data_IF_486186036569
#
_entry.id   IF_486186036569
#
_cell.length_a   1.000
_cell.length_b   1.000
_cell.length_c   1.000
_cell.angle_alpha   90.00
_cell.angle_beta   90.00
_cell.angle_gamma   90.00
#
_symmetry.space_group_name_H-M   'P 1'
#
loop_
_entity.id
_entity.type
_entity.pdbx_description
1 polymer ?
#
# COMPACT_ATOMS: atom_id res chain seq x y z
N UNK A 1 7.40 -9.68 -7.24
CA UNK A 1 8.82 -9.22 -6.71
C UNK A 1 7.92 -9.79 -4.99
N UNK A 2 8.35 -11.34 -4.92
CA UNK A 2 8.62 -11.76 -3.34
C UNK A 2 9.50 -10.67 -2.82
N UNK A 3 8.46 -9.89 -1.08
CA UNK A 3 8.82 -9.68 -0.11
C UNK A 3 9.21 -10.73 0.63
N UNK A 4 10.76 -11.45 0.51
CA UNK A 4 11.51 -11.85 1.71
C UNK A 4 12.48 -11.39 1.92
N UNK A 5 12.01 -10.58 3.29
CA UNK A 5 13.24 -10.66 4.14
C UNK A 5 14.17 -11.35 4.77
N UNK A 6 15.65 -11.07 4.15
CA UNK A 6 16.40 -12.65 4.56
C UNK A 6 16.56 -12.23 5.57
N UNK A 7 16.14 -13.53 6.59
CA UNK A 7 16.45 -13.92 7.72
C UNK A 7 17.54 -14.92 7.61
N UNK A 8 18.75 -14.47 7.51
CA UNK A 8 19.76 -15.20 7.56
C UNK A 8 19.98 -15.84 8.74
N UNK A 9 19.76 -17.26 9.36
CA UNK A 9 19.87 -18.32 10.09
C UNK A 9 21.20 -18.54 9.79
N UNK A 10 22.11 -18.96 10.82
CA UNK A 10 22.92 -20.27 10.58
C UNK A 10 22.34 -21.66 10.73
N UNK A 11 22.41 -22.46 10.38
CA UNK A 11 22.10 -23.72 10.55
C UNK A 11 22.99 -24.38 12.00
N UNK A 12 22.62 -24.55 13.05
CA UNK A 12 23.17 -24.88 13.68
C UNK A 12 24.22 -26.17 13.64
N UNK A 13 23.70 -27.36 12.80
CA UNK A 13 24.77 -28.27 12.13
C UNK A 13 25.84 -28.26 11.59
N UNK A 14 25.54 -27.50 10.44
CA UNK A 14 26.63 -27.24 9.59
C UNK A 14 27.60 -26.45 9.34
N UNK A 15 27.19 -25.08 10.48
CA UNK A 15 27.74 -23.37 10.58
C UNK A 15 27.64 -23.11 9.00
N UNK A 16 26.70 -23.26 7.90
CA UNK A 16 26.50 -23.23 6.63
C UNK A 16 25.16 -22.27 6.99
N UNK A 17 25.16 -21.22 5.84
CA UNK A 17 23.58 -20.37 5.93
C UNK A 17 22.49 -21.31 5.60
N UNK A 18 21.66 -21.14 6.63
CA UNK A 18 20.41 -22.58 6.19
C UNK A 18 19.51 -22.30 5.28
N UNK A 19 19.05 -23.24 4.43
CA UNK A 19 18.07 -23.04 2.99
C UNK A 19 17.29 -21.57 3.47
N UNK A 20 17.49 -21.03 2.66
CA UNK A 20 16.12 -19.81 2.70
C UNK A 20 14.90 -19.91 2.30
N UNK A 21 14.00 -20.32 3.23
CA UNK A 21 12.55 -20.27 2.75
C UNK A 21 11.61 -19.45 2.36
N UNK A 22 11.40 -19.66 0.86
CA UNK A 22 10.14 -18.68 0.34
C UNK A 22 8.94 -18.91 0.46
N UNK A 23 8.32 -18.32 0.88
CA UNK A 23 6.71 -18.21 0.77
C UNK A 23 5.98 -17.04 0.38
N UNK A 24 4.73 -17.35 -0.82
CA UNK A 24 3.89 -16.61 -1.33
C UNK A 24 2.55 -16.47 -0.54
N UNK A 25 2.06 -15.43 -0.08
CA UNK A 25 0.77 -15.80 0.59
C UNK A 25 -0.04 -14.73 0.72
N UNK A 26 -1.28 -14.95 0.06
CA UNK A 26 -2.47 -13.90 0.01
C UNK A 26 -3.42 -14.26 1.24
N UNK A 27 -3.58 -12.41 2.19
CA UNK A 27 -4.36 -12.93 3.36
C UNK A 27 -5.23 -11.60 3.42
N UNK A 28 -6.58 -12.24 3.63
CA UNK A 28 -8.06 -11.95 3.46
C UNK A 28 -7.98 -11.49 4.84
N UNK A 29 -8.27 -9.85 5.53
CA UNK A 29 -8.35 -9.77 6.77
C UNK A 29 -9.54 -9.11 7.09
N UNK A 30 -10.36 -9.37 8.07
CA UNK A 30 -11.61 -7.86 8.59
C UNK A 30 -11.52 -7.53 9.72
N UNK A 31 -11.78 -6.12 9.91
CA UNK A 31 -11.30 -5.92 11.35
C UNK A 31 -12.00 -4.35 11.04
N UNK A 32 -12.19 -3.61 12.49
CA UNK A 32 -12.45 -2.13 12.67
C UNK A 32 -11.06 -1.08 12.43
N UNK A 33 -10.09 -2.09 12.18
CA UNK A 33 -8.87 -1.08 11.90
C UNK A 33 -7.92 -1.99 10.97
N UNK A 34 -7.79 -0.92 10.18
CA UNK A 34 -6.75 -1.10 8.82
C UNK A 34 -5.75 -2.20 9.32
N UNK A 35 -4.68 -2.96 8.92
CA UNK A 35 -3.32 -3.74 9.40
C UNK A 35 -2.33 -2.20 9.12
N UNK A 36 -2.60 -1.16 8.17
CA UNK A 36 -1.56 0.16 8.69
C UNK A 36 -2.15 0.89 9.79
N UNK A 37 -3.33 0.89 10.35
CA UNK A 37 -3.44 1.53 11.05
C UNK A 37 -3.16 0.79 12.53
N UNK A 38 -3.07 -0.43 12.25
CA UNK A 38 -2.63 -1.76 13.28
C UNK A 38 -1.15 -1.65 13.86
N UNK A 39 -0.58 -1.32 12.56
CA UNK A 39 1.32 -1.09 12.65
C UNK A 39 1.79 0.36 13.47
N UNK A 40 0.67 1.13 13.50
CA UNK A 40 0.96 2.78 13.37
C UNK A 40 0.46 2.35 15.20
N UNK A 41 -0.28 1.53 15.84
CA UNK A 41 -0.43 1.43 16.97
C UNK A 41 0.65 0.97 17.97
N UNK A 42 1.16 0.31 17.32
CA UNK A 42 2.47 -0.62 17.54
C UNK A 42 3.51 0.23 17.74
N UNK A 43 3.45 1.71 17.04
CA UNK A 43 4.71 2.68 16.89
C UNK A 43 5.71 2.15 15.69
N UNK A 44 5.74 1.06 14.84
CA UNK A 44 6.32 0.86 13.92
C UNK A 44 6.18 1.84 12.83
N UNK A 45 7.27 2.24 12.13
CA UNK A 45 7.11 2.91 10.97
C UNK A 45 6.44 1.94 9.77
N UNK A 46 5.48 2.40 8.92
CA UNK A 46 4.82 1.91 7.73
C UNK A 46 5.37 2.81 6.49
N UNK A 47 5.86 1.51 5.85
CA UNK A 47 6.73 1.61 4.83
C UNK A 47 5.59 1.87 4.08
N UNK A 48 6.35 2.43 2.53
CA UNK A 48 5.39 2.77 1.09
C UNK A 48 4.47 1.65 0.83
N UNK A 49 5.75 0.66 0.74
CA UNK A 49 6.09 -0.46 0.61
C UNK A 49 4.46 -1.75 0.85
N UNK A 50 4.15 -1.66 2.76
CA UNK A 50 3.22 -1.81 2.84
C UNK A 50 1.61 -1.61 2.28
N UNK A 51 1.51 0.09 1.98
CA UNK A 51 0.29 0.49 1.65
C UNK A 51 -0.37 -0.31 0.17
N UNK A 52 0.59 -0.39 -0.44
CA UNK A 52 0.28 -1.21 -1.93
C UNK A 52 0.05 -2.72 -1.50
N UNK A 53 0.51 -3.38 -0.59
CA UNK A 53 0.50 -4.64 -0.05
C UNK A 53 -0.46 -5.20 0.44
N UNK A 54 -0.63 -4.36 1.42
CA UNK A 54 -2.34 -3.96 2.30
C UNK A 54 -3.79 -3.50 2.15
N UNK A 55 -4.45 -3.93 0.87
CA UNK A 55 -5.46 -3.14 0.17
C UNK A 55 -6.66 -3.20 1.18
N UNK A 56 -6.76 -2.02 1.57
CA UNK A 56 -7.72 -1.51 2.86
C UNK A 56 -9.38 -1.32 1.85
N UNK A 57 -10.08 -1.85 1.81
CA UNK A 57 -11.63 -1.51 1.13
C UNK A 57 -12.59 -1.54 2.36
N UNK A 58 -12.84 -0.38 2.34
CA UNK A 58 -13.81 0.07 3.29
C UNK A 58 -15.23 -0.42 2.95
N UNK A 59 -15.55 -0.95 4.33
CA UNK A 59 -17.07 -1.62 4.09
C UNK A 59 -17.93 -1.60 5.20
N UNK A 60 -19.48 -1.17 4.94
CA UNK A 60 -19.87 -0.57 5.94
C UNK A 60 -21.42 -1.40 6.16
N UNK A 61 -22.18 -1.45 6.92
CA UNK A 61 -23.59 -2.07 7.24
C UNK A 61 -23.96 -2.43 6.18
N UNK A 62 -24.12 -1.42 5.54
CA UNK A 62 -24.89 -1.35 3.96
C UNK A 62 -24.50 -2.25 3.05
N UNK A 63 -23.46 -2.50 3.10
CA UNK A 63 -23.30 -3.53 1.84
C UNK A 63 -23.67 -4.64 2.28
N UNK A 64 -23.91 -5.05 3.43
CA UNK A 64 -24.45 -6.08 3.79
C UNK A 64 -25.80 -6.41 3.04
N UNK A 65 -26.52 -5.37 3.00
CA UNK A 65 -27.96 -4.95 2.50
C UNK A 65 -28.11 -5.43 1.18
N UNK A 66 -29.69 -6.03 0.48
CA UNK A 66 -29.99 -5.69 -0.97
C UNK A 66 -30.63 -4.54 -1.03
N UNK A 67 -30.89 -3.75 -2.04
CA UNK A 67 -31.35 -2.61 -2.14
C UNK A 67 -32.98 -2.73 -1.68
N UNK A 68 -33.10 -1.85 -0.63
CA UNK A 68 -34.81 -1.82 0.16
C UNK A 68 -34.84 -3.24 1.07
N UNK A 69 -33.95 -4.05 1.36
CA UNK A 69 -33.87 -4.96 1.89
C UNK A 69 -33.82 -4.88 3.57
N UNK A 70 -34.88 -5.08 4.36
CA UNK A 70 -34.74 -4.91 5.58
C UNK A 70 -33.91 -5.62 6.48
N UNK A 71 -33.05 -4.52 7.36
CA UNK A 71 -32.32 -4.94 8.11
C UNK A 71 -32.11 -6.13 9.04
N UNK A 72 -33.36 -6.67 9.51
CA UNK A 72 -33.40 -7.88 10.23
C UNK A 72 -33.61 -8.58 9.22
N UNK A 73 -34.16 -8.72 8.37
CA UNK A 73 -34.07 -10.24 7.21
C UNK A 73 -32.47 -10.28 6.83
N UNK A 74 -32.10 -8.93 6.38
CA UNK A 74 -30.13 -8.78 5.94
C UNK A 74 -29.51 -9.61 7.17
N UNK A 75 -29.85 -9.31 8.08
CA UNK A 75 -29.07 -9.92 9.16
C UNK A 75 -29.21 -11.50 9.81
N UNK A 76 -30.44 -12.06 9.40
CA UNK A 76 -31.21 -13.47 9.43
C UNK A 76 -30.26 -14.11 8.58
N UNK A 77 -30.01 -13.49 7.34
CA UNK A 77 -29.48 -13.82 5.82
C UNK A 77 -27.96 -14.56 6.14
N UNK A 78 -27.35 -13.11 7.10
CA UNK A 78 -25.76 -13.17 7.32
C UNK A 78 -25.54 -14.50 8.41
N UNK A 79 -26.66 -14.99 9.41
CA UNK A 79 -26.47 -15.32 10.30
C UNK A 79 -26.69 -17.24 9.74
N UNK A 80 -27.53 -17.35 8.75
CA UNK A 80 -27.77 -18.45 7.91
C UNK A 80 -26.46 -19.29 6.92
N UNK A 81 -26.08 -17.80 6.15
CA UNK A 81 -24.17 -18.17 6.00
C UNK A 81 -23.44 -18.97 6.97
N UNK A 82 -23.25 -18.00 7.85
CA UNK A 82 -22.43 -18.25 8.84
C UNK A 82 -22.59 -19.33 9.95
N UNK A 83 -24.06 -20.13 9.56
CA UNK A 83 -24.22 -21.30 10.07
C UNK A 83 -23.82 -22.49 9.11
N UNK A 84 -24.24 -22.26 7.45
CA UNK A 84 -24.10 -22.99 6.03
C UNK A 84 -22.13 -23.20 6.55
N UNK A 85 -21.63 -22.07 6.37
CA UNK A 85 -20.25 -22.28 6.59
C UNK A 85 -19.47 -23.38 7.81
N UNK A 86 -20.14 -23.74 8.74
CA UNK A 86 -19.82 -24.68 9.49
C UNK A 86 -19.89 -26.00 8.93
N UNK A 87 -20.19 -26.32 7.67
CA UNK A 87 -20.75 -27.62 7.14
C UNK A 87 -19.89 -27.10 5.87
N UNK A 88 -20.51 -26.24 5.48
CA UNK A 88 -20.30 -26.32 3.82
C UNK A 88 -19.35 -25.09 3.10
N UNK A 89 -17.43 -25.58 3.69
CA UNK A 89 -16.12 -24.73 3.27
C UNK A 89 -15.36 -25.35 2.82
N UNK A 90 -14.35 -24.97 1.89
CA UNK A 90 -13.38 -25.55 1.58
C UNK A 90 -13.15 -25.91 0.26
N UNK A 91 -14.05 -26.27 -0.50
CA UNK A 91 -14.50 -27.55 -1.90
C UNK A 91 -14.24 -26.49 -2.98
N UNK A 92 -14.95 -25.14 -3.00
CA UNK A 92 -14.43 -24.12 -3.88
C UNK A 92 -12.96 -23.76 -4.39
N UNK A 93 -12.21 -23.58 -3.28
CA UNK A 93 -10.87 -23.78 -3.05
C UNK A 93 -10.04 -24.66 -4.08
N UNK A 94 -10.45 -26.11 -3.33
CA UNK A 94 -10.26 -27.60 -4.01
C UNK A 94 -9.95 -27.73 -5.70
N UNK A 95 -11.49 -27.46 -5.94
CA UNK A 95 -11.59 -27.54 -7.08
C UNK A 95 -11.33 -26.75 -8.15
N UNK A 96 -10.95 -24.96 -7.36
CA UNK A 96 -10.36 -24.37 -7.94
C UNK A 96 -8.92 -24.66 -8.64
N UNK A 97 -8.49 -25.27 -7.81
CA UNK A 97 -6.39 -25.89 -8.00
C UNK A 97 -6.51 -27.27 -8.98
N UNK A 98 -7.36 -28.01 -8.23
CA UNK A 98 -8.08 -28.75 -9.52
C UNK A 98 -8.42 -28.63 -10.96
N UNK A 99 -8.88 -27.59 -11.20
CA UNK A 99 -8.84 -27.08 -12.76
C UNK A 99 -7.67 -26.04 -13.02
N UNK A 100 -7.36 -25.42 -12.44
CA UNK A 100 -5.49 -24.94 -12.43
C UNK A 100 -4.88 -25.38 -12.85
N UNK A 101 -4.38 -27.20 -12.37
CA UNK A 101 -3.48 -27.71 -12.46
C UNK A 101 -3.90 -28.78 -13.42
N UNK A 102 -5.28 -29.09 -13.58
CA UNK A 102 -5.40 -29.66 -15.13
C UNK A 102 -4.81 -29.51 -16.18
N UNK A 103 -4.71 -28.41 -16.53
CA UNK A 103 -3.64 -27.85 -17.71
C UNK A 103 -2.37 -28.69 -17.63
N UNK A 104 -2.60 -29.87 -18.77
CA UNK A 104 -1.39 -31.02 -19.37
C UNK A 104 -0.51 -30.34 -19.99
N UNK A 105 0.76 -30.87 -20.27
CA UNK A 105 1.06 -30.84 -21.48
C UNK A 105 0.26 -31.59 -22.86
N UNK A 106 0.93 -31.30 -23.49
CA UNK A 106 0.41 -31.84 -25.21
C UNK A 106 0.48 -33.46 -25.04
N UNK A 107 0.93 -33.44 -23.91
CA UNK A 107 1.54 -35.57 -23.71
C UNK A 107 0.36 -35.46 -22.79
N UNK A 108 -0.24 -35.00 -22.36
CA UNK A 108 -1.25 -35.18 -20.85
C UNK A 108 -1.14 -35.74 -19.76
N UNK A 109 0.29 -35.84 -19.72
CA UNK A 109 0.83 -36.36 -18.56
C UNK A 109 1.31 -35.44 -17.20
N UNK A 110 1.69 -34.24 -17.67
CA UNK A 110 1.75 -33.19 -16.45
C UNK A 110 1.76 -31.67 -16.17
N UNK A 111 0.87 -31.17 -14.97
CA UNK A 111 1.14 -29.68 -14.86
C UNK A 111 2.08 -28.89 -15.70
N UNK A 112 1.88 -28.23 -16.37
CA UNK A 112 2.88 -27.57 -17.37
C UNK A 112 2.81 -26.29 -16.70
N UNK A 113 3.98 -25.90 -16.25
CA UNK A 113 3.87 -24.46 -15.12
C UNK A 113 4.12 -23.32 -16.01
N UNK A 114 4.49 -23.56 -17.23
CA UNK A 114 5.14 -22.70 -18.10
C UNK A 114 3.94 -22.05 -18.84
N UNK A 115 2.69 -23.50 -19.30
CA UNK A 115 1.98 -23.09 -20.34
C UNK A 115 0.90 -22.31 -19.28
N UNK A 116 0.78 -23.29 -18.11
CA UNK A 116 -0.35 -22.29 -17.33
C UNK A 116 0.32 -21.04 -16.81
N UNK A 117 1.45 -20.51 -16.52
CA UNK A 117 1.53 -19.39 -16.97
C UNK A 117 1.34 -18.03 -17.70
N UNK A 118 1.98 -18.92 -18.76
CA UNK A 118 1.58 -17.81 -20.05
C UNK A 118 -0.10 -17.52 -19.80
N UNK A 119 -1.03 -18.77 -20.08
CA UNK A 119 -2.33 -18.71 -19.70
C UNK A 119 -2.69 -17.50 -18.91
N UNK A 120 -2.20 -17.65 -18.30
CA UNK A 120 -2.41 -17.04 -16.77
C UNK A 120 -2.63 -15.16 -16.94
N UNK A 121 -1.11 -14.95 -17.78
CA UNK A 121 -0.56 -13.67 -18.45
C UNK A 121 -1.30 -13.07 -19.32
N UNK A 122 -1.79 -13.50 -20.05
CA UNK A 122 -2.25 -13.53 -21.72
C UNK A 122 -4.00 -13.04 -21.03
N UNK A 123 -4.47 -13.48 -20.34
CA UNK A 123 -6.20 -13.31 -19.64
C UNK A 123 -5.88 -12.02 -18.28
N UNK A 124 -4.75 -11.94 -17.51
CA UNK A 124 -4.84 -11.17 -17.06
C UNK A 124 -4.73 -9.65 -17.85
N UNK A 125 -3.86 -9.65 -18.34
CA UNK A 125 -3.30 -8.09 -19.71
C UNK A 125 -4.81 -7.76 -20.16
N UNK A 126 -5.50 -9.17 -20.59
CA UNK A 126 -7.28 -8.52 -21.05
C UNK A 126 -7.79 -8.18 -19.67
N UNK A 127 -7.79 -8.50 -18.43
CA UNK A 127 -8.81 -8.05 -17.39
C UNK A 127 -7.96 -6.72 -16.88
N UNK A 128 -6.79 -6.51 -16.90
CA UNK A 128 -6.45 -5.16 -16.80
C UNK A 128 -6.82 -4.50 -17.51
N UNK A 129 -6.61 -4.69 -18.70
CA UNK A 129 -7.15 -3.48 -20.08
C UNK A 129 -8.81 -3.54 -20.37
N UNK A 130 -9.21 -4.06 -19.94
CA UNK A 130 -10.78 -4.04 -19.35
C UNK A 130 -11.21 -2.94 -18.21
N UNK A 131 -10.20 -3.25 -17.25
CA UNK A 131 -10.78 -2.12 -15.75
C UNK A 131 -9.66 -0.78 -16.45
N UNK A 132 -9.00 -0.75 -17.27
CA UNK A 132 -8.11 0.65 -17.58
C UNK A 132 -9.32 0.99 -18.69
N UNK A 133 -9.92 0.66 -19.57
CA UNK A 133 -11.25 0.94 -20.51
C UNK A 133 -12.60 1.25 -19.59
N UNK A 134 -12.74 0.67 -18.01
CA UNK A 134 -13.81 1.07 -17.39
C UNK A 134 -12.97 2.25 -16.72
N UNK A 135 -12.44 2.85 -16.15
CA UNK A 135 -11.47 3.99 -15.64
C UNK A 135 -11.68 5.22 -16.34
N UNK A 136 -11.05 4.92 -17.82
CA UNK A 136 -10.96 6.33 -18.80
C UNK A 136 -12.62 6.51 -19.24
N UNK A 137 -13.51 5.38 -19.29
CA UNK A 137 -14.73 6.08 -19.34
C UNK A 137 -15.31 7.02 -18.43
N UNK A 138 -14.70 7.08 -16.81
CA UNK A 138 -15.02 7.63 -15.89
C UNK A 138 -13.98 8.80 -15.69
N UNK A 139 -13.04 9.14 -16.89
CA UNK A 139 -11.89 10.29 -16.81
C UNK A 139 -10.64 9.88 -15.72
N UNK A 140 -10.74 8.68 -15.07
CA UNK A 140 -10.13 8.70 -13.94
C UNK A 140 -8.74 8.14 -15.02
N UNK A 141 -7.40 9.22 -14.13
CA UNK A 141 -6.40 9.19 -13.83
C UNK A 141 -5.58 8.47 -13.23
N UNK A 142 -4.86 7.59 -12.95
CA UNK A 142 -3.78 6.67 -12.06
C UNK A 142 -2.02 6.67 -12.12
N UNK A 143 -2.15 7.24 -10.82
CA UNK A 143 -0.32 7.43 -10.44
C UNK A 143 0.06 5.63 -10.53
N UNK A 144 1.31 6.04 -10.47
CA UNK A 144 1.74 4.61 -10.30
C UNK A 144 1.39 3.61 -9.09
N UNK A 145 1.49 4.22 -8.13
CA UNK A 145 0.57 3.69 -6.77
C UNK A 145 -0.57 2.78 -7.18
N UNK A 146 -1.45 3.78 -7.32
CA UNK A 146 -2.55 3.21 -8.14
C UNK A 146 -2.91 2.24 -8.81
N UNK A 147 -1.52 2.19 -10.21
CA UNK A 147 -1.55 1.08 -11.38
C UNK A 147 -1.38 -0.55 -11.09
N UNK A 148 -0.28 0.16 -9.76
CA UNK A 148 -0.18 -1.13 -8.93
C UNK A 148 -1.04 -2.38 -8.03
N UNK A 149 -1.95 -1.27 -7.72
CA UNK A 149 -3.13 -1.70 -6.80
C UNK A 149 -4.28 -2.04 -8.22
N UNK A 150 -4.34 -1.28 -9.07
CA UNK A 150 -5.32 -2.02 -10.01
C UNK A 150 -4.89 -3.46 -10.52
N UNK A 151 -3.71 -3.80 -10.58
CA UNK A 151 -3.13 -5.15 -10.84
C UNK A 151 -3.71 -5.78 -10.30
N UNK A 152 -3.61 -5.77 -9.16
CA UNK A 152 -4.15 -6.45 -7.83
C UNK A 152 -5.88 -7.10 -7.70
N UNK A 153 -6.38 -5.47 -8.03
CA UNK A 153 -7.73 -6.18 -8.87
C UNK A 153 -8.14 -6.98 -9.96
N UNK A 154 -7.27 -6.92 -10.72
CA UNK A 154 -7.40 -7.57 -12.06
C UNK A 154 -6.99 -9.18 -11.75
N UNK A 155 -6.20 -9.26 -10.95
CA UNK A 155 -6.15 -10.95 -10.15
C UNK A 155 -7.11 -11.40 -9.85
N UNK A 156 -7.90 -10.57 -8.88
CA UNK A 156 -9.18 -10.47 -8.26
C UNK A 156 -9.90 -11.16 -9.03
N UNK A 157 -10.24 -10.37 -10.39
CA UNK A 157 -11.11 -10.32 -11.03
C UNK A 157 -10.65 -11.95 -12.24
N UNK A 158 -9.63 -11.90 -12.52
CA UNK A 158 -9.26 -13.42 -13.48
C UNK A 158 -9.60 -14.43 -12.22
N UNK A 159 -9.49 -14.24 -11.45
CA UNK A 159 -9.28 -15.43 -10.63
C UNK A 159 -11.15 -15.62 -10.29
N UNK A 160 -11.74 -14.54 -10.52
CA UNK A 160 -13.51 -15.09 -10.37
C UNK A 160 -13.67 -15.29 -11.56
N UNK A 161 -13.30 -14.72 -12.85
CA UNK A 161 -13.96 -15.12 -14.17
C UNK A 161 -13.20 -16.64 -14.18
N UNK A 162 -12.28 -17.25 -13.94
CA UNK A 162 -12.16 -18.29 -13.92
C UNK A 162 -13.09 -19.16 -13.46
N UNK A 163 -13.52 -19.21 -12.20
CA UNK A 163 -13.89 -19.76 -11.03
C UNK A 163 -15.65 -19.62 -11.55
N UNK A 164 -16.00 -18.93 -12.37
CA UNK A 164 -17.34 -18.52 -12.93
C UNK A 164 -17.32 -19.47 -14.13
N UNK A 165 -16.48 -19.37 -15.16
CA UNK A 165 -16.04 -20.35 -16.23
C UNK A 165 -16.15 -21.72 -16.14
N UNK A 166 -15.41 -22.05 -15.06
CA UNK A 166 -15.55 -23.12 -14.33
C UNK A 166 -16.53 -23.81 -13.48
N UNK A 167 -17.46 -23.24 -13.55
CA UNK A 167 -18.62 -23.24 -12.54
C UNK A 167 -18.70 -23.80 -10.97
N UNK A 168 -18.00 -23.30 -10.64
CA UNK A 168 -16.95 -23.14 -8.89
C UNK A 168 -18.27 -22.07 -8.56
N UNK A 169 -17.84 -21.09 -9.11
CA UNK A 169 -19.09 -19.97 -8.34
C UNK A 169 -20.53 -19.30 -9.19
N UNK A 170 -21.50 -19.21 -9.15
CA UNK A 170 -22.92 -19.03 -9.34
C UNK A 170 -22.77 -17.73 -10.29
N UNK A 171 -22.03 -16.97 -10.23
CA UNK A 171 -22.01 -15.47 -10.94
C UNK A 171 -21.59 -15.36 -11.62
N UNK A 172 -22.02 -14.63 -12.63
CA UNK A 172 -21.36 -14.21 -13.94
C UNK A 172 -20.34 -13.80 -14.08
N UNK A 173 -19.31 -13.83 -15.06
CA UNK A 173 -18.21 -13.01 -15.44
C UNK A 173 -18.46 -11.03 -15.31
N UNK A 174 -19.37 -11.16 -15.92
CA UNK A 174 -20.03 -9.30 -15.91
C UNK A 174 -20.01 -9.09 -14.34
N UNK A 175 -20.68 -9.89 -13.17
CA UNK A 175 -20.98 -9.43 -12.38
C UNK A 175 -19.70 -9.69 -11.34
N UNK A 176 -18.64 -10.08 -11.34
CA UNK A 176 -17.52 -10.44 -11.00
C UNK A 176 -16.91 -8.97 -11.10
N UNK A 177 -17.24 -8.68 -12.84
CA UNK A 177 -16.59 -7.43 -13.08
C UNK A 177 -16.32 -6.72 -12.70
N UNK A 178 -18.17 -6.13 -12.38
CA UNK A 178 -18.28 -5.21 -11.78
C UNK A 178 -18.25 -5.35 -10.21
N UNK A 179 -18.31 -5.83 -9.66
CA UNK A 179 -17.72 -5.91 -7.94
C UNK A 179 -16.83 -5.84 -7.84
N UNK A 180 -15.75 -6.37 -8.49
CA UNK A 180 -14.30 -6.04 -8.12
C UNK A 180 -13.82 -4.75 -8.74
N UNK A 181 -14.19 -3.93 -9.54
CA UNK A 181 -13.92 -2.70 -10.45
C UNK A 181 -14.90 -1.36 -9.38
N UNK A 182 -16.06 -2.13 -8.59
CA UNK A 182 -16.17 -1.16 -7.71
C UNK A 182 -15.96 -1.21 -6.19
N UNK A 183 -15.09 -2.58 -5.65
CA UNK A 183 -13.91 -2.65 -5.02
C UNK A 183 -13.17 -2.05 -5.14
N UNK A 184 -12.76 -1.82 -6.36
CA UNK A 184 -10.80 -0.99 -7.03
C UNK A 184 -11.50 0.55 -6.29
N UNK A 185 -12.87 1.01 -6.71
CA UNK A 185 -13.15 2.23 -7.01
C UNK A 185 -13.07 2.58 -5.13
N UNK A 186 -13.78 1.74 -4.45
CA UNK A 186 -14.10 2.10 -2.88
C UNK A 186 -12.88 2.26 -2.40
N UNK A 187 -11.78 1.31 -2.88
CA UNK A 187 -10.06 2.02 -2.31
C UNK A 187 -9.44 2.98 -2.85
N UNK A 188 -10.08 3.06 -4.11
CA UNK A 188 -9.30 4.23 -4.48
C UNK A 188 -10.07 5.49 -4.03
N UNK A 189 -10.73 5.79 -3.76
CA UNK A 189 -11.98 6.95 -3.10
C UNK A 189 -11.10 7.09 -1.78
N UNK A 190 -11.30 5.93 -1.39
CA UNK A 190 -10.58 6.31 0.24
C UNK A 190 -8.93 6.63 0.34
N UNK A 191 -8.59 5.88 -0.68
CA UNK A 191 -7.29 6.57 -0.73
C UNK A 191 -6.83 7.68 -1.42
N UNK A 192 -7.64 8.55 -2.05
CA UNK A 192 -8.01 9.70 -2.63
C UNK A 192 -8.15 10.57 -1.71
N UNK A 193 -9.03 10.02 -0.46
CA UNK A 193 -9.63 11.27 0.12
C UNK A 193 -8.83 11.95 1.08
N UNK A 194 -9.46 13.41 1.01
CA UNK A 194 -8.10 14.33 1.89
C UNK A 194 -7.66 13.89 3.42
N UNK A 195 -8.25 12.91 4.00
CA UNK A 195 -8.32 12.75 5.05
C UNK A 195 -6.84 11.80 5.04
N UNK A 196 -7.28 10.53 4.22
CA UNK A 196 -6.08 9.43 3.91
C UNK A 196 -5.23 9.92 2.66
N UNK A 197 -5.32 10.68 2.24
CA UNK A 197 -3.97 11.20 0.97
C UNK A 197 -3.31 12.12 2.09
N UNK A 198 -3.92 13.26 2.77
CA UNK A 198 -3.00 14.23 3.94
C UNK A 198 -2.07 13.10 4.50
N UNK A 199 -2.49 12.38 5.24
CA UNK A 199 -2.09 11.23 6.17
C UNK A 199 -0.70 10.31 5.58
N UNK A 200 -1.00 10.04 4.04
CA UNK A 200 -0.14 9.07 3.38
C UNK A 200 0.46 9.95 3.10
N UNK A 201 0.53 11.36 2.53
CA UNK A 201 1.51 12.66 2.59
C UNK A 201 3.03 12.67 3.38
N UNK A 202 2.09 12.55 4.81
CA UNK A 202 2.85 12.74 6.28
C UNK A 202 3.77 11.42 6.87
N UNK A 203 3.28 10.49 6.37
CA UNK A 203 3.83 9.24 6.10
C UNK A 203 4.89 8.86 5.59
N UNK A 204 4.92 9.51 3.91
CA UNK A 204 5.77 9.57 2.78
C UNK A 204 7.30 10.78 3.38
N UNK A 205 6.91 10.96 4.32
CA UNK A 205 7.84 12.55 4.75
C UNK A 205 8.61 11.69 5.86
N UNK A 206 7.96 11.29 6.60
CA UNK A 206 8.37 10.67 7.87
C UNK A 206 9.07 9.47 7.54
N UNK A 207 8.60 8.51 6.05
CA UNK A 207 9.43 7.56 5.86
C UNK A 207 10.76 8.19 5.23
N UNK A 208 10.71 8.80 4.57
CA UNK A 208 11.72 9.74 3.88
C UNK A 208 13.13 9.76 4.91
N UNK A 209 12.67 10.67 5.75
CA UNK A 209 13.34 10.83 6.91
C UNK A 209 14.23 9.82 7.75
N UNK A 210 13.02 8.79 8.05
CA UNK A 210 13.95 7.28 8.80
C UNK A 210 14.69 6.40 7.72
N UNK A 211 14.29 6.57 6.53
CA UNK A 211 15.21 5.87 5.54
C UNK A 211 16.31 6.19 4.93
N UNK A 212 16.21 7.71 4.84
CA UNK A 212 17.45 8.39 4.43
C UNK A 212 18.23 9.28 5.37
N UNK A 213 18.04 9.06 6.44
CA UNK A 213 19.31 9.85 7.66
C UNK A 213 20.47 9.63 6.79
N UNK A 214 20.97 9.16 6.52
CA UNK A 214 21.86 9.57 5.92
C UNK A 214 22.63 10.16 5.33
N UNK A 215 21.50 10.94 4.21
CA UNK A 215 21.68 12.25 4.00
C UNK A 215 21.26 13.24 4.69
N UNK A 216 20.73 13.15 5.74
CA UNK A 216 21.12 14.39 6.79
C UNK A 216 22.63 14.38 7.70
N UNK A 217 22.77 15.66 7.35
CA UNK A 217 24.36 16.11 8.46
C UNK A 217 23.70 16.48 9.55
N UNK A 218 24.30 15.81 10.91
CA UNK A 218 24.14 15.94 12.20
C UNK A 218 25.03 17.81 12.23
N UNK A 219 24.19 18.23 12.99
CA UNK A 219 24.54 20.06 13.08
C UNK A 219 26.10 19.61 14.61
N UNK A 220 25.69 18.54 15.18
CA UNK A 220 26.75 18.49 16.03
C UNK A 220 28.00 18.15 15.71
N UNK A 221 27.99 17.14 14.87
CA UNK A 221 29.48 16.79 14.57
C UNK A 221 29.77 17.47 12.99
N UNK A 222 31.39 18.00 13.51
CA UNK A 222 32.25 18.83 12.60
C UNK A 222 32.13 18.27 11.35
N UNK A 223 31.23 18.79 10.59
CA UNK A 223 31.86 17.77 8.81
C UNK A 223 32.91 18.77 7.87
N UNK A 224 34.14 18.50 8.09
CA UNK A 224 35.07 19.14 7.55
C UNK A 224 34.77 18.91 5.65
N UNK A 225 33.87 17.78 5.56
CA UNK A 225 33.99 17.60 4.21
C UNK A 225 32.82 18.80 3.17
N UNK A 226 33.21 18.90 2.30
CA UNK A 226 32.70 19.58 1.09
C UNK A 226 31.33 18.99 1.50
N UNK A 227 29.76 19.79 1.05
CA UNK A 227 28.41 19.66 1.04
C UNK A 227 28.36 18.40 0.00
N UNK A 228 27.86 17.37 0.62
CA UNK A 228 27.93 15.98 -0.05
C UNK A 228 26.46 16.61 -1.37
N UNK A 229 26.70 16.12 -2.22
CA UNK A 229 25.68 17.04 -3.73
C UNK A 229 24.38 16.45 -3.22
N UNK A 230 23.99 15.04 -2.18
CA UNK A 230 23.08 14.58 -2.20
C UNK A 230 22.41 14.86 -0.81
N UNK A 231 23.12 16.25 -0.03
CA UNK A 231 22.54 16.28 1.02
C UNK A 231 21.03 16.66 1.36
N UNK A 232 20.09 16.21 1.88
CA UNK A 232 18.25 16.46 2.46
C UNK A 232 17.99 17.30 3.25
N UNK A 233 19.16 17.31 4.20
CA UNK A 233 18.68 18.37 5.12
C UNK A 233 20.12 17.89 6.05
N UNK A 234 19.52 18.55 7.25
CA UNK A 234 20.45 18.77 8.89
C UNK A 234 19.23 18.47 9.70
N UNK A 235 20.24 17.59 10.88
CA UNK A 235 19.54 16.71 12.09
C UNK A 235 20.23 18.25 13.11
N UNK A 236 18.90 18.45 13.30
CA UNK A 236 19.81 19.88 14.82
C UNK A 236 20.05 19.51 16.28
N UNK A 237 20.48 20.47 16.96
CA UNK A 237 20.76 20.59 18.00
C UNK A 237 19.66 19.99 19.20
N UNK A 238 18.77 20.18 19.05
CA UNK A 238 17.48 19.75 19.27
C UNK A 238 16.54 18.11 18.66
N UNK A 239 17.22 17.46 18.40
CA UNK A 239 16.59 16.23 17.55
C UNK A 239 15.72 16.83 16.51
N UNK A 240 15.60 18.34 16.00
CA UNK A 240 14.29 18.37 15.30
C UNK A 240 15.30 18.19 13.89
N UNK A 241 14.13 18.18 12.57
CA UNK A 241 15.17 17.96 10.86
C UNK A 241 14.50 19.08 10.10
N UNK A 242 15.83 19.72 9.55
CA UNK A 242 15.85 21.17 9.03
C UNK A 242 15.86 20.69 7.42
N UNK A 243 14.56 20.33 6.83
CA UNK A 243 14.50 19.92 5.43
C UNK A 243 14.96 20.80 4.37
N UNK A 244 15.65 20.28 3.27
CA UNK A 244 15.84 21.45 2.42
C UNK A 244 14.56 21.52 1.07
N UNK A 245 14.35 23.09 0.78
CA UNK A 245 12.90 22.92 0.07
C UNK A 245 13.04 22.31 -1.14
N UNK A 246 14.21 22.04 -1.87
CA UNK A 246 14.11 20.35 -3.01
C UNK A 246 14.03 19.68 -2.81
N UNK A 247 14.36 18.98 -1.54
CA UNK A 247 13.95 17.88 -1.14
C UNK A 247 12.76 17.98 -0.40
N UNK A 248 11.87 18.64 -0.10
CA UNK A 248 10.53 18.61 0.24
C UNK A 248 9.69 18.87 -1.05
N UNK A 249 10.06 19.64 -2.20
CA UNK A 249 9.90 19.85 -3.60
C UNK A 249 9.82 18.52 -3.95
N UNK A 250 10.49 17.66 -4.11
CA UNK A 250 10.66 16.13 -4.46
C UNK A 250 9.64 15.21 -4.06
N UNK A 251 9.87 15.27 -2.65
CA UNK A 251 8.84 14.61 -1.53
C UNK A 251 7.26 15.16 -2.23
N UNK A 252 6.98 16.32 -2.34
CA UNK A 252 5.90 16.53 -2.65
C UNK A 252 5.44 16.41 -4.15
N UNK A 253 6.01 16.19 -5.14
CA UNK A 253 5.90 15.71 -6.56
C UNK A 253 5.21 14.63 -6.64
N UNK A 254 5.26 13.59 -5.95
CA UNK A 254 4.96 12.37 -6.47
C UNK A 254 3.26 12.58 -5.58
N UNK A 255 2.98 13.70 -5.10
CA UNK A 255 1.46 13.67 -4.52
C UNK A 255 0.97 15.25 -5.24
N UNK A 256 1.16 15.64 -6.02
CA UNK A 256 1.16 16.23 -7.24
C UNK A 256 1.12 18.07 -6.03
N UNK A 257 1.65 18.01 -4.89
CA UNK A 257 2.36 19.01 -3.57
C UNK A 257 3.16 19.63 -4.31
N UNK A 258 3.22 21.22 -4.07
CA UNK A 258 4.31 22.04 -4.09
C UNK A 258 5.27 21.77 -2.07
N UNK A 259 5.97 22.10 -2.31
CA UNK A 259 6.76 22.12 -0.84
C UNK A 259 6.51 23.29 -0.23
N UNK A 260 5.43 24.27 -0.43
CA UNK A 260 5.24 25.05 0.55
C UNK A 260 3.90 24.53 0.91
N UNK A 261 2.85 23.75 -0.10
CA UNK A 261 1.40 23.43 0.07
C UNK A 261 1.81 21.69 1.03
N UNK A 262 3.22 21.09 1.07
CA UNK A 262 3.01 20.25 1.79
C UNK A 262 3.55 20.57 3.15
N UNK A 263 4.48 21.68 3.36
CA UNK A 263 5.19 22.27 4.02
C UNK A 263 4.00 22.58 5.04
N UNK A 264 2.47 23.51 4.49
CA UNK A 264 1.33 23.57 4.98
C UNK A 264 0.52 23.18 6.09
N UNK A 265 0.85 21.21 5.02
CA UNK A 265 -0.21 20.04 5.72
C UNK A 265 0.82 19.68 7.07
N UNK A 266 2.20 19.58 6.97
CA UNK A 266 3.02 19.31 8.69
C UNK A 266 2.52 20.24 9.30
N UNK A 267 2.38 21.50 9.03
CA UNK A 267 2.28 22.70 9.88
C UNK A 267 0.88 22.80 10.56
N UNK A 268 -0.50 22.33 10.03
CA UNK A 268 -1.30 22.08 10.23
C UNK A 268 -2.01 20.94 11.40
N UNK A 269 -0.57 19.79 11.43
CA UNK A 269 -0.41 18.94 12.33
C UNK A 269 0.38 19.29 13.75
N UNK A 270 0.72 20.37 13.39
CA UNK A 270 1.57 21.14 14.39
C UNK A 270 2.71 20.73 15.00
N UNK A 271 3.50 20.01 13.48
CA UNK A 271 4.75 19.55 13.31
C UNK A 271 5.78 20.28 12.59
N UNK A 272 5.49 21.05 12.24
CA UNK A 272 6.46 22.77 11.67
C UNK A 272 6.72 23.54 13.02
N UNK A 273 8.00 23.80 12.89
CA UNK A 273 8.62 24.72 13.94
C UNK A 273 8.53 26.21 12.73
N UNK A 274 7.76 26.94 13.27
CA UNK A 274 7.54 28.28 12.46
C UNK A 274 8.50 29.58 13.14
N UNK A 275 8.81 30.09 12.14
CA UNK A 275 9.49 31.67 13.05
C UNK A 275 8.72 32.54 13.30
N UNK A 276 8.70 33.56 14.11
CA UNK A 276 7.62 34.71 14.09
C UNK A 276 7.39 35.38 12.80
N UNK A 277 6.09 35.01 12.63
CA UNK A 277 5.07 35.45 11.29
C UNK A 277 4.58 33.85 10.69
N UNK A 278 4.29 34.51 9.47
CA UNK A 278 3.72 33.74 8.26
C UNK A 278 4.10 32.81 7.42
N UNK A 279 5.73 32.99 7.59
CA UNK A 279 6.74 32.07 7.19
C UNK A 279 7.27 31.14 7.41
N UNK A 280 7.04 29.69 6.67
CA UNK A 280 6.88 28.59 7.07
C UNK A 280 8.78 27.92 6.85
N UNK A 281 9.07 28.76 6.40
CA UNK A 281 10.67 28.04 6.17
C UNK A 281 11.68 28.84 7.13
N UNK A 282 12.39 28.53 7.39
CA UNK A 282 13.17 28.15 8.88
C UNK A 282 14.70 28.85 7.98
N UNK A 283 14.83 30.27 8.93
CA UNK A 283 17.22 30.22 8.73
C UNK A 283 17.70 30.07 9.71
N UNK A 284 18.68 28.95 9.80
CA UNK A 284 19.89 28.52 10.63
C UNK A 284 21.06 28.93 10.47
N UNK A 285 22.14 28.81 11.07
CA UNK A 285 23.64 28.79 10.84
C UNK A 285 23.75 27.80 11.40
N UNK A 286 24.54 26.90 10.51
CA UNK A 286 24.86 25.23 10.53
C UNK A 286 26.16 25.60 10.47
N UNK A 287 27.25 25.02 10.94
CA UNK A 287 28.49 24.75 11.02
C UNK A 287 29.11 26.62 9.97
N UNK A 288 29.02 27.55 10.57
CA UNK A 288 28.85 29.22 10.13
C UNK A 288 28.30 29.08 8.66
N UNK A 289 27.64 28.24 8.17
CA UNK A 289 26.55 28.34 6.82
C UNK A 289 25.33 28.64 7.35
N UNK A 290 24.74 29.66 6.65
CA UNK A 290 23.41 30.12 6.87
C UNK A 290 22.34 29.01 5.64
N UNK A 291 22.05 28.23 6.61
CA UNK A 291 20.79 27.52 5.86
C UNK A 291 19.19 27.45 6.07
N UNK A 292 18.81 27.99 4.91
CA UNK A 292 17.04 28.26 4.70
C UNK A 292 16.34 26.39 4.63
N UNK A 293 15.25 26.16 5.26
CA UNK A 293 14.43 25.10 5.18
C UNK A 293 13.61 25.05 5.88
N UNK A 294 12.63 23.55 5.89
CA UNK A 294 11.49 24.07 6.84
C UNK A 294 12.08 22.69 8.09
N UNK A 295 11.67 23.37 9.04
CA UNK A 295 12.26 22.57 10.17
C UNK A 295 10.98 21.94 10.81
N UNK A 296 11.23 21.02 10.76
CA UNK A 296 9.84 19.84 11.11
C UNK A 296 10.35 19.59 12.59
N UNK A 297 9.60 19.20 14.18
CA UNK A 297 9.92 19.04 15.56
C UNK A 297 10.59 17.24 15.11
N UNK A 298 10.96 17.12 16.82
CA UNK A 298 12.16 16.06 16.50
C UNK A 298 10.64 14.85 16.72
N UNK A 299 9.72 15.18 17.09
CA UNK A 299 8.24 14.12 17.55
C UNK A 299 7.54 14.14 15.87
N UNK A 300 7.67 14.73 14.72
CA UNK A 300 7.16 14.26 13.59
C UNK A 300 8.24 13.02 13.21
N UNK A 301 9.01 12.46 13.56
CA UNK A 301 9.45 11.28 12.95
C UNK A 301 9.21 9.99 13.90
N UNK A 302 7.97 10.24 14.91
CA UNK A 302 7.63 9.20 15.77
C UNK A 302 6.21 9.68 15.94
N UNK A 303 5.49 9.92 15.15
CA UNK A 303 4.23 10.63 15.15
C UNK A 303 3.36 9.71 14.72
N UNK A 304 2.18 9.22 15.15
CA UNK A 304 1.40 8.88 14.64
C UNK A 304 0.40 9.03 14.15
N UNK A 305 0.13 9.14 12.32
CA UNK A 305 -0.65 9.84 11.86
C UNK A 305 -1.79 8.96 11.02
#
# INVERSE_FOLDING_TARGET
QTCALPISRMDGETLGMARQSTWVQNVLSTGELTIVDRIRLEKSPVMDGMLHRALSIPVTAEDSRSENEDIDVARQRISDIKTSLLTCHGSAGYEFIRCLTGFTDEDGKYFDLKATSDFLKADLDVMLDEMKRRLHAGLITLNSVECRALQRFAILYLAGALASEWQILPWGKDEIADVVYEAFNRWLLNYRSDAGRKQNVLITVQNFIAVSRSKFIDAKIPCFASRKTDTAGYILNDGSYLILPDTLEKLGMNWGLSAKKLARLIDEEGYLTRPEGDRLTTRRTIQKVNVTGYCLSAEFATASF
#
